data_IF_117819191550
#
_entry.id   IF_117819191550
#
_cell.length_a   1.000
_cell.length_b   1.000
_cell.length_c   1.000
_cell.angle_alpha   90.00
_cell.angle_beta   90.00
_cell.angle_gamma   90.00
#
_symmetry.space_group_name_H-M   'P 1'
#
loop_
_entity.id
_entity.type
_entity.pdbx_description
1 polymer ?
#
# COMPACT_ATOMS: atom_id res chain seq x y z
N UNK A 1 -23.72 15.75 11.91
CA UNK A 1 -22.12 15.49 10.98
C UNK A 1 -22.28 13.97 10.78
N UNK A 2 -21.93 13.27 9.40
CA UNK A 2 -21.96 12.09 8.92
C UNK A 2 -20.92 11.53 9.63
N UNK A 3 -21.46 9.73 9.80
CA UNK A 3 -19.79 9.42 9.79
C UNK A 3 -19.03 8.83 8.67
N UNK A 4 -20.01 9.19 7.35
CA UNK A 4 -19.76 8.16 6.16
C UNK A 4 -19.34 9.44 5.53
N UNK A 5 -18.57 10.04 5.05
CA UNK A 5 -17.57 10.88 4.03
C UNK A 5 -16.86 9.86 4.13
N UNK A 6 -17.31 8.55 3.59
CA UNK A 6 -15.66 8.08 2.75
C UNK A 6 -15.08 9.12 1.96
N UNK A 7 -13.79 9.46 2.49
CA UNK A 7 -13.16 10.08 1.39
C UNK A 7 -12.77 9.57 0.42
N UNK A 8 -13.29 10.22 -0.84
CA UNK A 8 -12.26 9.46 -2.00
C UNK A 8 -10.81 9.23 -2.16
N UNK A 9 -10.36 8.02 -2.26
CA UNK A 9 -9.24 7.55 -2.46
C UNK A 9 -8.62 8.09 -3.92
N UNK A 10 -7.60 8.81 -3.63
CA UNK A 10 -6.22 9.42 -4.44
C UNK A 10 -5.38 8.40 -4.69
N UNK A 11 -6.22 7.25 -5.33
CA UNK A 11 -4.93 6.11 -5.80
C UNK A 11 -4.25 6.76 -7.37
N UNK A 12 -3.49 5.92 -7.56
CA UNK A 12 -2.53 6.05 -8.86
C UNK A 12 -2.21 4.89 -9.54
N UNK A 13 -2.67 4.83 -10.59
CA UNK A 13 -2.24 3.67 -11.44
C UNK A 13 -1.19 3.26 -11.44
N UNK A 14 -0.93 1.83 -10.88
CA UNK A 14 0.51 1.00 -11.59
C UNK A 14 1.08 0.85 -12.52
N UNK A 15 1.71 1.36 -13.70
CA UNK A 15 2.37 0.19 -14.60
C UNK A 15 3.11 -0.43 -14.25
N UNK A 16 3.15 -1.60 -14.73
CA UNK A 16 3.40 -2.80 -14.01
C UNK A 16 5.21 -2.76 -14.45
N UNK A 17 5.38 -1.84 -15.26
CA UNK A 17 6.78 -1.39 -15.47
C UNK A 17 7.62 -0.84 -14.94
N UNK A 18 7.37 0.53 -13.94
CA UNK A 18 7.40 1.09 -13.02
C UNK A 18 7.25 0.87 -11.79
N UNK A 19 7.10 0.21 -10.64
CA UNK A 19 6.72 -0.06 -9.45
C UNK A 19 6.18 -1.50 -9.46
N UNK A 20 6.42 -2.19 -8.15
CA UNK A 20 5.92 -3.41 -7.91
C UNK A 20 4.66 -2.94 -7.67
N UNK A 21 3.65 -4.06 -7.71
CA UNK A 21 1.88 -4.00 -7.57
C UNK A 21 1.78 -3.54 -6.16
N UNK A 22 2.45 -4.44 -5.20
CA UNK A 22 2.56 -4.05 -4.07
C UNK A 22 3.86 -3.48 -2.92
N UNK A 23 4.17 -3.63 -1.71
CA UNK A 23 4.81 -2.78 -1.15
C UNK A 23 6.11 -4.22 -0.47
N UNK A 24 7.13 -4.25 -0.33
CA UNK A 24 7.95 -5.25 0.21
C UNK A 24 8.23 -4.75 1.70
N UNK A 25 8.28 -5.81 2.27
CA UNK A 25 8.83 -5.85 4.12
C UNK A 25 10.20 -5.47 3.69
N UNK A 26 11.06 -5.16 4.50
CA UNK A 26 12.46 -4.39 4.91
C UNK A 26 12.79 -6.12 6.06
N UNK A 27 13.13 -7.04 5.00
CA UNK A 27 13.35 -8.33 6.11
C UNK A 27 15.20 -8.11 6.57
N UNK A 28 15.49 -7.96 7.85
CA UNK A 28 16.79 -8.22 8.28
C UNK A 28 17.71 -9.09 7.76
N UNK A 29 18.23 -8.86 6.91
CA UNK A 29 18.78 -11.05 5.95
C UNK A 29 18.59 -10.73 4.55
N UNK A 30 17.93 -9.80 4.05
CA UNK A 30 17.57 -10.15 2.41
C UNK A 30 19.07 -9.29 2.27
N UNK A 31 19.83 -9.52 2.31
CA UNK A 31 21.44 -8.53 1.76
C UNK A 31 22.03 -10.16 0.74
N UNK A 32 21.43 -10.59 -0.60
CA UNK A 32 21.92 -11.46 -1.62
C UNK A 32 21.03 -10.96 -2.78
N UNK A 33 22.01 -10.14 -3.94
CA UNK A 33 22.29 -10.57 -5.51
C UNK A 33 20.58 -10.49 -5.90
N UNK A 34 20.55 -8.84 -6.15
CA UNK A 34 20.68 -8.82 -8.12
C UNK A 34 20.59 -6.99 -8.43
N UNK A 35 21.60 -6.59 -9.18
CA UNK A 35 21.74 -5.30 -9.89
C UNK A 35 21.55 -4.42 -9.60
N UNK A 36 22.14 -3.41 -9.70
CA UNK A 36 21.81 -1.88 -9.59
C UNK A 36 20.69 -1.01 -10.15
N UNK A 37 19.75 -2.04 -11.04
CA UNK A 37 18.69 -1.47 -11.57
C UNK A 37 17.36 -1.80 -10.86
N UNK A 38 17.37 -2.88 -10.00
CA UNK A 38 16.28 -3.25 -9.10
C UNK A 38 15.66 -2.47 -8.31
N UNK A 39 16.52 -1.77 -7.26
CA UNK A 39 16.45 -0.54 -6.51
C UNK A 39 15.33 0.72 -6.65
N UNK A 40 15.04 1.14 -7.58
CA UNK A 40 13.88 1.91 -8.21
C UNK A 40 12.88 1.37 -8.50
N UNK A 41 12.60 0.15 -8.74
CA UNK A 41 11.02 -0.38 -8.75
C UNK A 41 10.89 -0.91 -7.19
N UNK A 42 11.25 -1.44 -6.31
CA UNK A 42 11.00 -1.83 -5.39
C UNK A 42 10.09 -0.16 -4.52
N UNK A 43 9.44 -1.18 -3.16
CA UNK A 43 8.53 -0.12 -3.01
C UNK A 43 8.62 -0.74 -1.60
N UNK A 44 9.26 -0.48 -0.78
CA UNK A 44 9.25 -0.53 0.73
C UNK A 44 8.08 0.07 1.47
N UNK A 45 7.75 -1.31 2.16
CA UNK A 45 6.53 -0.48 3.60
C UNK A 45 7.15 0.61 3.93
N UNK A 46 8.05 0.73 4.66
CA UNK A 46 8.50 1.87 5.45
C UNK A 46 8.68 3.44 4.59
N UNK A 47 9.03 3.53 3.38
CA UNK A 47 9.34 4.09 2.01
C UNK A 47 7.53 4.81 1.85
N UNK A 48 7.52 5.66 2.84
CA UNK A 48 6.09 6.05 2.77
C UNK A 48 6.12 7.01 1.49
N UNK A 49 7.15 7.94 1.08
CA UNK A 49 6.97 9.02 0.10
C UNK A 49 6.70 8.09 -1.35
N UNK A 50 7.65 6.98 -1.48
CA UNK A 50 7.55 6.04 -2.71
C UNK A 50 6.44 5.24 -2.99
N UNK A 51 6.04 4.93 -1.81
CA UNK A 51 4.49 4.94 -1.46
C UNK A 51 3.34 5.60 -2.52
N UNK A 52 3.23 6.97 -1.42
CA UNK A 52 2.67 8.07 -2.35
C UNK A 52 3.06 8.06 -3.64
N UNK A 53 4.08 8.10 -4.19
CA UNK A 53 4.28 8.23 -5.37
C UNK A 53 3.67 6.86 -6.24
N UNK A 54 3.81 5.97 -5.92
CA UNK A 54 3.71 4.22 -6.56
C UNK A 54 2.08 4.42 -6.35
N UNK A 55 1.44 3.87 -5.56
CA UNK A 55 0.65 3.89 -4.99
C UNK A 55 -0.84 5.05 -4.86
N UNK A 56 -0.65 6.16 -4.31
CA UNK A 56 -1.19 7.48 -4.51
C UNK A 56 -1.53 7.19 -2.41
N UNK A 57 -2.79 7.97 -2.06
CA UNK A 57 -3.13 7.92 -0.98
C UNK A 57 -4.61 6.89 -0.67
N UNK A 58 -4.58 6.45 0.40
CA UNK A 58 -5.88 5.99 1.07
C UNK A 58 -7.01 6.97 1.46
N UNK A 59 -7.80 6.81 0.95
CA UNK A 59 -9.18 7.62 1.16
C UNK A 59 -9.74 7.89 3.17
N UNK A 60 -9.47 6.37 3.08
CA UNK A 60 -9.75 6.02 4.90
C UNK A 60 -8.84 6.18 5.85
N UNK A 61 -8.10 6.28 5.75
CA UNK A 61 -6.94 6.64 6.25
C UNK A 61 -5.84 7.77 6.30
N UNK A 62 -6.10 8.20 5.53
CA UNK A 62 -5.10 9.40 4.68
C UNK A 62 -3.46 8.94 4.40
N UNK A 63 -2.97 7.95 4.38
CA UNK A 63 -1.84 7.59 4.40
C UNK A 63 -1.85 6.56 2.88
N UNK A 64 -0.15 6.51 2.90
CA UNK A 64 -0.09 6.00 1.13
C UNK A 64 -0.42 4.72 1.18
N UNK A 65 -1.01 4.27 -0.16
CA UNK A 65 -1.21 2.89 -0.41
C UNK A 65 -0.26 1.93 -0.31
N UNK A 66 -0.35 0.66 -0.03
CA UNK A 66 0.27 -0.93 0.16
C UNK A 66 0.78 -1.73 -1.47
N UNK A 67 -0.10 -0.99 -2.15
CA UNK A 67 -0.37 -1.59 -3.52
C UNK A 67 -1.55 -0.41 -3.79
N UNK A 68 -1.48 -1.33 -5.67
CA UNK A 68 -2.23 -0.79 -6.44
C UNK A 68 -3.85 -0.75 -6.06
N UNK A 69 -4.49 -0.02 -5.82
CA UNK A 69 -5.68 0.32 -5.16
C UNK A 69 -5.93 -0.55 -3.94
N UNK A 70 -4.83 -0.62 -3.00
CA UNK A 70 -5.04 -1.33 -1.58
C UNK A 70 -4.07 -0.89 -0.49
N UNK A 71 -4.66 -0.42 0.48
CA UNK A 71 -4.40 -0.69 1.43
C UNK A 71 -4.51 -1.48 2.84
N UNK A 72 -3.19 -1.92 3.12
CA UNK A 72 -3.49 -3.06 3.88
C UNK A 72 -3.82 -2.92 5.34
N UNK A 73 -3.93 -1.95 6.54
CA UNK A 73 -4.05 -1.45 7.42
C UNK A 73 -6.03 -1.31 7.70
N UNK A 74 -6.51 -0.51 6.18
CA UNK A 74 -8.07 -0.10 5.97
C UNK A 74 -8.22 -1.83 6.38
N UNK A 75 -7.92 -2.69 4.80
CA UNK A 75 -8.77 -3.60 4.74
C UNK A 75 -7.86 -4.73 5.63
N UNK A 76 -7.38 -4.83 6.50
CA UNK A 76 -6.85 -5.93 7.70
C UNK A 76 -8.17 -5.30 9.09
N UNK A 77 -8.27 -3.94 8.91
CA UNK A 77 -9.78 -3.17 9.45
C UNK A 77 -11.27 -3.90 9.16
N UNK A 78 -11.50 -4.02 8.52
CA UNK A 78 -12.59 -4.42 7.14
C UNK A 78 -12.63 -5.65 7.48
N UNK A 79 -11.73 -6.48 7.42
CA UNK A 79 -11.73 -7.74 7.57
C UNK A 79 -11.73 -8.28 8.93
N UNK A 80 -11.78 -8.06 9.85
CA UNK A 80 -11.44 -7.85 11.49
C UNK A 80 -13.16 -7.76 12.14
N UNK A 81 -13.65 -6.75 11.53
CA UNK A 81 -14.92 -5.77 11.87
C UNK A 81 -16.53 -6.84 11.03
N UNK A 82 -15.63 -7.52 9.95
CA UNK A 82 -16.72 -8.32 9.08
C UNK A 82 -16.37 -9.68 9.79
N UNK A 83 -15.64 -10.05 10.09
CA UNK A 83 -15.44 -11.78 11.31
C UNK A 83 -16.39 -11.43 12.27
N UNK A 84 -16.75 -10.19 13.11
CA UNK A 84 -17.14 -10.30 14.04
C UNK A 84 -19.10 -10.23 13.40
N UNK A 85 -19.43 -9.96 12.71
CA UNK A 85 -20.65 -10.25 11.86
C UNK A 85 -21.06 -11.61 11.38
N UNK A 86 -20.03 -12.66 11.68
CA UNK A 86 -19.87 -13.48 10.55
C UNK A 86 -20.35 -14.53 11.78
N UNK A 87 -22.19 -15.07 11.68
CA UNK A 87 -22.62 -16.33 12.85
C UNK A 87 -22.93 -17.31 11.58
#
# INVERSE_FOLDING_TARGET
MNPKENKRNLWKRVYGGKYQKHVTIYTVGSTAESTEEIDEKIVYMEDLEKRKQAYGICGECNEPGTGEDWCQPCNAKRLKDNFKNWT
#
